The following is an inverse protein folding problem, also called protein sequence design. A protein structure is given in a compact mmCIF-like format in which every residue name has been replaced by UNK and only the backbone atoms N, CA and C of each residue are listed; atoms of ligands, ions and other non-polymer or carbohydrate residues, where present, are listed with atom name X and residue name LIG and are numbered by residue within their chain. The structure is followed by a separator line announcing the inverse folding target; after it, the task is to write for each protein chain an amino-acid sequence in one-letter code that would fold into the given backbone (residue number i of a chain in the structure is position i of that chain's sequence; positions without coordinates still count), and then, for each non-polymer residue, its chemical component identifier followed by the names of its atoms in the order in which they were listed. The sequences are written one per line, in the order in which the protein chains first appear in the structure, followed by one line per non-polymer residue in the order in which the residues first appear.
data_IF_158033194810
#
_entry.id   IF_158033194810
#
_cell.length_a   1.000
_cell.length_b   1.000
_cell.length_c   1.000
_cell.angle_alpha   90.00
_cell.angle_beta   90.00
_cell.angle_gamma   90.00
#
_symmetry.space_group_name_H-M   'P 1'
#
loop_
_entity.id
_entity.type
_entity.pdbx_description
1 polymer ?
#
# COMPACT_ATOMS: atom_id res chain seq x y z
N UNK A 1 -10.97 10.03 0.90
CA UNK A 1 -12.10 10.81 0.06
C UNK A 1 -12.79 12.23 0.37
N UNK A 2 -13.54 12.55 1.07
CA UNK A 2 -14.03 14.04 1.60
C UNK A 2 -12.80 14.80 1.58
N UNK A 3 -11.65 14.70 2.42
CA UNK A 3 -10.26 15.48 2.09
C UNK A 3 -10.20 16.11 0.83
N UNK A 4 -10.06 15.08 -0.54
CA UNK A 4 -9.30 15.10 -1.87
C UNK A 4 -10.51 15.60 -2.27
N UNK A 5 -12.13 15.54 -2.22
CA UNK A 5 -13.05 15.85 -3.19
C UNK A 5 -13.71 17.24 -2.77
N UNK A 6 -12.61 17.61 -1.43
CA UNK A 6 -12.82 19.09 -1.16
C UNK A 6 -12.01 20.10 -1.50
N UNK A 7 -10.93 19.65 -2.66
CA UNK A 7 -10.17 20.28 -3.69
C UNK A 7 -10.90 20.39 -4.46
N UNK A 8 -11.76 19.91 -5.24
CA UNK A 8 -11.98 19.60 -6.71
C UNK A 8 -11.79 18.26 -7.34
N UNK A 9 -11.37 17.54 -6.74
CA UNK A 9 -10.45 16.68 -7.30
C UNK A 9 -10.95 14.99 -7.47
N UNK A 10 -11.35 14.39 -8.42
CA UNK A 10 -12.09 13.07 -8.11
C UNK A 10 -11.26 11.52 -7.49
N UNK A 11 -12.12 11.17 -6.40
CA UNK A 11 -11.18 9.42 -5.93
C UNK A 11 -11.98 8.66 -6.42
N UNK A 12 -11.20 7.16 -6.86
CA UNK A 12 -11.32 6.07 -7.48
C UNK A 12 -11.50 5.35 -6.20
N UNK A 13 -12.41 4.29 -6.02
CA UNK A 13 -12.62 3.87 -4.60
C UNK A 13 -12.44 2.28 -5.27
N UNK A 14 -11.25 1.25 -4.64
CA UNK A 14 -11.48 0.59 -5.46
C UNK A 14 -10.28 -0.47 -4.41
N UNK A 15 -10.93 -1.62 -4.89
CA UNK A 15 -11.01 -2.64 -6.07
C UNK A 15 -12.50 -3.04 -5.71
N UNK A 16 -13.54 -2.88 -6.16
CA UNK A 16 -15.02 -3.07 -6.21
C UNK A 16 -15.43 -4.75 -6.89
N UNK A 17 -15.64 -5.72 -6.26
CA UNK A 17 -15.31 -5.66 -4.81
C UNK A 17 -14.83 -7.53 -4.93
N UNK A 18 -14.14 -7.73 -3.37
CA UNK A 18 -13.54 -8.65 -3.02
C UNK A 18 -11.98 -9.46 -3.96
N UNK A 19 -11.95 -8.41 -4.37
CA UNK A 19 -10.14 -8.31 -4.93
C UNK A 19 -9.16 -8.61 -3.53
N UNK A 20 -9.05 -9.59 -2.89
CA UNK A 20 -8.76 -9.84 -1.77
C UNK A 20 -7.68 -10.86 -1.75
N UNK A 21 -6.96 -11.16 -2.96
CA UNK A 21 -5.69 -12.05 -3.44
C UNK A 21 -5.19 -11.28 -5.01
N UNK A 22 -3.92 -11.51 -4.98
CA UNK A 22 -3.39 -11.70 -6.28
C UNK A 22 -2.83 -12.66 -7.28
N UNK A 23 -2.91 -14.04 -7.02
CA UNK A 23 -2.84 -15.25 -7.29
C UNK A 23 -3.73 -15.39 -8.75
N UNK A 24 -3.85 -15.27 -9.74
CA UNK A 24 -4.80 -15.40 -10.54
C UNK A 24 -6.21 -14.49 -10.28
N UNK A 25 -6.22 -13.38 -9.72
CA UNK A 25 -6.67 -12.48 -9.74
C UNK A 25 -7.54 -11.84 -11.05
N UNK A 26 -7.33 -12.09 -12.21
CA UNK A 26 -7.95 -11.91 -13.63
C UNK A 26 -8.59 -13.31 -13.85
N UNK A 27 -8.68 -14.16 -13.20
CA UNK A 27 -9.69 -15.15 -13.71
C UNK A 27 -10.08 -16.29 -12.67
N UNK A 28 -9.81 -15.63 -11.17
CA UNK A 28 -10.32 -16.15 -10.07
C UNK A 28 -11.75 -16.21 -10.09
N UNK A 29 -12.44 -16.67 -9.06
CA UNK A 29 -13.51 -16.87 -8.82
C UNK A 29 -13.75 -16.99 -7.36
N UNK A 30 -14.64 -15.82 -6.44
CA UNK A 30 -14.61 -15.93 -5.29
C UNK A 30 -15.88 -16.38 -5.51
N UNK A 31 -16.22 -17.66 -4.29
CA UNK A 31 -17.37 -18.05 -4.04
C UNK A 31 -17.60 -17.78 -2.44
N UNK A 32 -18.54 -16.89 -2.49
CA UNK A 32 -18.85 -16.22 -1.26
C UNK A 32 -20.18 -15.85 -1.26
N UNK A 33 -21.02 -16.38 0.16
CA UNK A 33 -22.24 -16.02 0.66
C UNK A 33 -22.25 -14.53 0.34
N UNK A 34 -24.24 -14.05 0.41
CA UNK A 34 -24.13 -12.74 0.24
C UNK A 34 -24.00 -12.18 1.53
N UNK A 35 -24.62 -13.21 2.67
CA UNK A 35 -23.85 -12.63 3.89
C UNK A 35 -22.57 -11.81 4.37
N UNK A 36 -21.79 -12.81 3.87
CA UNK A 36 -20.57 -12.47 3.91
C UNK A 36 -19.95 -11.67 3.39
N UNK A 37 -20.75 -11.48 1.72
CA UNK A 37 -20.32 -10.33 1.38
C UNK A 37 -20.62 -9.04 1.74
N UNK A 38 -22.58 -8.69 2.39
CA UNK A 38 -22.41 -7.60 2.52
C UNK A 38 -21.67 -7.05 4.04
N UNK A 39 -21.58 -7.99 5.29
CA UNK A 39 -21.25 -7.77 6.21
C UNK A 39 -19.35 -7.71 6.31
N UNK A 40 -18.85 -7.98 5.37
CA UNK A 40 -17.14 -8.00 5.18
C UNK A 40 -16.78 -7.67 3.99
N UNK A 41 -16.93 -7.87 2.92
CA UNK A 41 -16.65 -7.03 1.70
C UNK A 41 -17.07 -6.21 1.20
N UNK A 42 -18.31 -5.27 1.25
CA UNK A 42 -19.03 -4.90 1.06
C UNK A 42 -19.14 -3.13 2.09
N UNK A 43 -19.24 -3.62 3.21
CA UNK A 43 -19.14 -2.84 3.85
C UNK A 43 -18.49 -1.43 4.39
N UNK A 44 -17.18 -1.64 3.61
CA UNK A 44 -16.51 -0.51 3.61
C UNK A 44 -16.84 0.74 2.27
N UNK A 45 -16.91 -0.17 1.47
CA UNK A 45 -17.95 0.77 -0.11
C UNK A 45 -19.55 1.00 0.37
N UNK A 46 -19.97 0.25 0.92
CA UNK A 46 -21.38 1.21 1.61
C UNK A 46 -21.11 2.59 2.41
N UNK A 47 -20.03 2.18 3.96
CA UNK A 47 -19.54 3.55 4.27
C UNK A 47 -19.37 4.64 3.49
N UNK A 48 -18.22 4.26 2.35
CA UNK A 48 -17.74 5.09 1.47
C UNK A 48 -18.68 6.15 1.01
N UNK A 49 -19.55 5.26 0.18
CA UNK A 49 -20.79 5.93 -1.00
C UNK A 49 -21.65 6.60 -0.20
N UNK A 50 -22.24 6.10 0.85
CA UNK A 50 -23.55 7.08 1.61
C UNK A 50 -22.77 7.93 1.92
N UNK A 51 -21.67 8.03 3.22
CA UNK A 51 -21.09 9.07 3.73
C UNK A 51 -20.00 10.01 3.26
N UNK A 52 -19.82 9.74 1.71
CA UNK A 52 -18.86 10.67 0.91
C UNK A 52 -19.04 10.86 -0.77
N UNK A 53 -19.64 9.63 -1.24
CA UNK A 53 -19.95 9.99 -2.62
C UNK A 53 -18.18 10.28 -3.61
N UNK A 54 -17.59 8.82 -3.59
CA UNK A 54 -17.18 9.33 -4.47
C UNK A 54 -17.49 9.45 -5.48
N UNK A 55 -16.02 10.08 -6.56
CA UNK A 55 -16.69 10.71 -7.99
C UNK A 55 -16.75 9.34 -8.91
N UNK A 56 -15.62 8.05 -8.76
CA UNK A 56 -16.13 6.87 -9.01
C UNK A 56 -15.33 6.26 -8.21
N UNK A 57 -15.84 4.66 -9.24
CA UNK A 57 -15.60 3.22 -8.31
C UNK A 57 -15.22 2.71 -9.11
N UNK A 58 -13.73 1.76 -8.84
CA UNK A 58 -12.94 0.82 -9.91
C UNK A 58 -13.58 -0.39 -9.51
N UNK A 59 -13.85 -1.24 -10.43
CA UNK A 59 -14.42 -2.74 -10.68
C UNK A 59 -12.81 -3.53 -10.35
N UNK A 60 -13.08 -4.59 -9.47
CA UNK A 60 -12.12 -5.75 -9.46
C UNK A 60 -12.30 -6.27 -10.71
N UNK A 61 -10.87 -6.98 -10.59
CA UNK A 61 -10.35 -8.15 -11.73
C UNK A 61 -11.24 -9.63 -12.13
N UNK A 62 -11.70 -9.67 -10.59
CA UNK A 62 -12.06 -11.20 -10.40
C UNK A 62 -13.59 -11.52 -10.94
N UNK A 63 -14.16 -12.68 -10.96
CA UNK A 63 -15.21 -13.14 -10.61
C UNK A 63 -15.78 -13.03 -8.93
N UNK A 64 -16.95 -12.69 -8.92
CA UNK A 64 -18.00 -13.34 -7.77
C UNK A 64 -18.81 -13.96 -7.55
N UNK A 65 -19.05 -14.78 -7.28
CA UNK A 65 -20.07 -15.85 -7.73
C UNK A 65 -20.33 -16.07 -9.20
N UNK A 66 -19.08 -16.34 -9.83
CA UNK A 66 -19.09 -16.36 -11.29
C UNK A 66 -19.13 -15.58 -12.04
N UNK A 67 -19.28 -14.42 -11.81
CA UNK A 67 -19.81 -13.24 -13.13
C UNK A 67 -18.75 -12.48 -12.90
N UNK A 68 -17.58 -11.76 -13.75
CA UNK A 68 -16.60 -10.74 -13.59
C UNK A 68 -17.36 -9.72 -12.76
N UNK A 69 -16.59 -8.92 -11.80
CA UNK A 69 -16.90 -7.16 -11.45
C UNK A 69 -17.43 -7.24 -12.33
N UNK A 70 -16.89 -6.82 -13.66
CA UNK A 70 -16.58 -5.70 -14.38
C UNK A 70 -18.30 -5.71 -15.57
N UNK A 71 -18.80 -6.99 -15.17
CA UNK A 71 -20.55 -7.09 -15.90
C UNK A 71 -21.38 -7.94 -14.72
N UNK A 72 -21.27 -7.63 -13.36
CA UNK A 72 -21.85 -8.32 -12.50
C UNK A 72 -23.37 -6.82 -12.33
N UNK A 73 -24.01 -7.04 -12.85
CA UNK A 73 -25.36 -6.46 -12.48
C UNK A 73 -25.77 -6.21 -11.17
N UNK A 74 -25.90 -7.51 -10.55
CA UNK A 74 -26.67 -7.44 -8.81
C UNK A 74 -25.58 -6.34 -8.27
N UNK A 75 -23.91 -6.18 -8.62
CA UNK A 75 -23.27 -5.91 -7.50
C UNK A 75 -23.09 -4.41 -8.10
N UNK A 76 -22.55 -4.01 -9.41
CA UNK A 76 -23.16 -2.62 -10.13
C UNK A 76 -24.47 -1.81 -9.97
N UNK A 77 -25.12 -2.21 -10.26
CA UNK A 77 -26.65 -1.74 -10.45
C UNK A 77 -27.55 -1.95 -9.26
N UNK A 78 -28.02 -2.96 -8.95
CA UNK A 78 -28.71 -3.11 -7.44
C UNK A 78 -27.94 -2.81 -6.06
N UNK A 79 -26.93 -3.40 -5.88
CA UNK A 79 -26.10 -3.05 -4.80
C UNK A 79 -25.78 -1.56 -4.60
N UNK A 80 -24.35 -1.06 -5.75
CA UNK A 80 -24.05 0.29 -5.80
C UNK A 80 -24.83 1.26 -5.99
N UNK A 81 -25.67 1.47 -6.95
CA UNK A 81 -26.91 2.50 -7.24
C UNK A 81 -28.09 2.17 -6.93
N UNK A 82 -28.91 1.15 -6.74
CA UNK A 82 -30.16 1.36 -6.27
C UNK A 82 -30.59 1.41 -4.69
N UNK A 83 -29.22 0.45 -4.31
CA UNK A 83 -29.81 -0.17 -2.65
C UNK A 83 -28.67 1.35 -1.58
N UNK A 84 -27.45 1.53 -2.45
CA UNK A 84 -26.53 2.60 -1.23
C UNK A 84 -26.60 4.19 -2.39
N UNK A 85 -27.51 3.89 -3.61
CA UNK A 85 -27.95 5.10 -4.25
C UNK A 85 -26.20 5.92 -4.31
N UNK A 86 -25.17 5.39 -5.19
CA UNK A 86 -23.91 5.78 -5.41
C UNK A 86 -24.19 6.58 -6.92
N UNK A 87 -24.05 7.95 -7.12
CA UNK A 87 -24.00 8.59 -8.45
C UNK A 87 -23.08 8.96 -8.68
N UNK A 88 -21.91 8.29 -8.77
CA UNK A 88 -20.81 8.53 -9.90
C UNK A 88 -20.63 7.67 -11.06
N UNK A 89 -19.08 7.45 -11.27
CA UNK A 89 -18.83 6.82 -12.62
C UNK A 89 -18.26 5.56 -12.40
N UNK A 90 -18.47 4.34 -13.00
CA UNK A 90 -18.21 3.11 -12.96
C UNK A 90 -16.93 2.86 -13.73
N UNK A 91 -15.61 2.38 -13.14
CA UNK A 91 -14.24 2.36 -14.41
C UNK A 91 -13.94 0.84 -13.83
N UNK A 92 -13.29 0.12 -15.39
CA UNK A 92 -12.19 -0.77 -15.08
C UNK A 92 -11.62 -1.06 -14.51
N UNK A 93 -11.15 -1.66 -13.20
CA UNK A 93 -9.47 -2.09 -13.12
C UNK A 93 -8.99 -2.44 -14.69
N UNK A 94 -7.06 -1.66 -15.38
CA UNK A 94 -6.76 -1.60 -15.66
C UNK A 94 -6.41 -3.21 -16.92
N UNK A 95 -7.54 -3.73 -17.56
CA UNK A 95 -7.72 -4.15 -18.44
C UNK A 95 -8.63 -5.76 -18.04
N UNK A 96 -9.41 -5.26 -16.90
CA UNK A 96 -10.83 -5.53 -16.20
C UNK A 96 -11.60 -5.77 -16.98
N UNK A 97 -12.03 -5.34 -18.35
CA UNK A 97 -13.14 -5.21 -19.09
C UNK A 97 -12.63 -6.31 -19.99
N UNK A 98 -14.26 -7.21 -19.88
CA UNK A 98 -13.99 -8.88 -20.41
C UNK A 98 -14.76 -8.56 -21.45
N UNK A 99 -15.86 -8.15 -21.16
CA UNK A 99 -17.09 -7.93 -22.56
C UNK A 99 -17.90 -6.34 -22.86
N UNK A 100 -17.39 -5.92 -23.58
CA UNK A 100 -17.88 -4.60 -22.91
C UNK A 100 -19.16 -4.15 -22.97
N UNK A 101 -20.20 -4.92 -24.06
CA UNK A 101 -21.08 -4.94 -24.39
C UNK A 101 -22.31 -5.61 -23.00
N UNK A 102 -21.78 -6.82 -22.56
CA UNK A 102 -22.29 -6.90 -21.09
C UNK A 102 -22.38 -5.86 -19.96
N UNK A 103 -20.60 -5.81 -19.93
CA UNK A 103 -20.07 -4.61 -19.19
C UNK A 103 -20.83 -3.31 -19.26
N UNK A 104 -21.64 -2.54 -20.01
CA UNK A 104 -22.24 -1.48 -20.30
C UNK A 104 -23.58 -2.06 -20.06
N UNK A 105 -24.47 -2.86 -20.00
CA UNK A 105 -25.91 -3.57 -20.02
C UNK A 105 -25.86 -3.38 -18.04
N UNK A 106 -24.26 -4.11 -17.12
CA UNK A 106 -24.35 -4.41 -16.06
C UNK A 106 -24.17 -2.63 -15.14
N UNK A 107 -23.57 -1.66 -15.77
CA UNK A 107 -23.44 -0.31 -15.15
C UNK A 107 -21.99 -0.16 -15.32
N UNK A 108 -20.63 -0.66 -16.22
CA UNK A 108 -19.88 -0.20 -16.27
C UNK A 108 -19.25 1.13 -17.06
N UNK A 109 -19.54 1.94 -17.20
CA UNK A 109 -19.48 3.12 -17.48
C UNK A 109 -17.71 3.52 -18.47
N UNK A 110 -17.04 3.31 -17.90
CA UNK A 110 -15.86 3.81 -18.75
C UNK A 110 -14.75 2.25 -18.47
N UNK A 111 -14.23 1.65 -19.93
CA UNK A 111 -13.16 1.26 -20.05
C UNK A 111 -11.79 1.41 -19.77
N UNK A 112 -10.74 1.24 -19.21
CA UNK A 112 -9.46 1.02 -18.70
C UNK A 112 -8.19 0.09 -18.82
N UNK A 113 -7.38 0.28 -19.34
CA UNK A 113 -6.97 1.23 -20.44
C UNK A 113 -7.90 0.95 -22.23
N UNK A 114 -7.88 1.90 -22.94
CA UNK A 114 -8.45 1.99 -24.31
C UNK A 114 -8.47 0.57 -24.86
N UNK A 115 -9.15 0.14 -25.29
CA UNK A 115 -8.66 -0.67 -26.14
C UNK A 115 -8.81 -0.58 -27.54
N UNK A 116 -8.81 0.59 -27.90
CA UNK A 116 -8.57 1.46 -29.28
C UNK A 116 -9.63 1.50 -29.90
N UNK A 117 -9.71 1.47 -31.15
CA UNK A 117 -11.02 1.11 -32.23
C UNK A 117 -12.10 0.10 -31.77
N UNK A 118 -11.41 -1.17 -31.21
CA UNK A 118 -12.18 -2.38 -30.99
C UNK A 118 -13.59 -2.19 -29.99
N UNK A 119 -13.37 -2.10 -28.91
CA UNK A 119 -14.85 -1.91 -28.53
C UNK A 119 -15.20 -0.47 -28.59
N UNK A 120 -15.22 0.36 -29.61
CA UNK A 120 -15.77 1.55 -30.31
C UNK A 120 -16.54 1.03 -31.47
N UNK A 121 -16.26 0.03 -32.24
CA UNK A 121 -16.94 -0.38 -33.55
C UNK A 121 -17.94 -1.57 -33.06
N UNK A 122 -17.40 -2.20 -31.92
CA UNK A 122 -18.52 -3.15 -31.33
C UNK A 122 -19.90 -2.57 -30.48
N UNK A 123 -19.44 -0.96 -30.22
CA UNK A 123 -20.81 -0.80 -29.05
C UNK A 123 -21.38 -0.03 -30.62
N UNK A 124 -20.57 0.62 -31.19
CA UNK A 124 -21.43 1.24 -33.00
C UNK A 124 -22.27 0.08 -33.41
N UNK A 125 -21.98 -1.33 -33.13
CA UNK A 125 -22.28 -2.07 -34.09
C UNK A 125 -23.68 -3.00 -33.49
N UNK A 126 -23.53 -2.99 -32.02
CA UNK A 126 -24.68 -3.73 -31.35
C UNK A 126 -25.18 -2.46 -31.28
N UNK A 127 -25.07 -1.25 -31.15
CA UNK A 127 -26.86 0.21 -31.30
C UNK A 127 -27.05 -0.55 -32.64
N UNK A 128 -26.53 -0.47 -33.32
CA UNK A 128 -27.15 -0.73 -34.71
C UNK A 128 -28.22 -1.72 -34.99
N UNK A 129 -27.56 -2.66 -34.52
CA UNK A 129 -28.12 -4.00 -34.50
C UNK A 129 -29.04 -4.45 -32.94
N UNK A 130 -29.49 -3.32 -32.35
CA UNK A 130 -30.38 -3.85 -31.25
C UNK A 130 -29.99 -4.83 -30.36
N UNK A 131 -28.78 -5.08 -30.25
CA UNK A 131 -27.81 -5.63 -28.96
C UNK A 131 -27.96 -4.67 -28.15
N UNK A 132 -27.54 -3.49 -28.03
CA UNK A 132 -27.45 -2.61 -27.11
C UNK A 132 -28.43 -1.42 -27.26
N UNK A 133 -29.13 -1.10 -25.88
CA UNK A 133 -30.33 -0.03 -26.58
C UNK A 133 -29.25 0.90 -26.23
N UNK A 134 -29.43 2.40 -27.39
CA UNK A 134 -28.66 3.46 -26.90
C UNK A 134 -28.88 4.43 -26.13
N UNK A 135 -30.01 4.30 -25.44
CA UNK A 135 -30.17 4.55 -23.83
C UNK A 135 -29.20 4.25 -23.04
N UNK A 136 -29.24 3.02 -22.80
CA UNK A 136 -28.35 2.37 -21.83
C UNK A 136 -26.73 3.20 -22.40
N UNK A 137 -26.44 3.28 -23.48
CA UNK A 137 -24.94 4.17 -24.04
C UNK A 137 -25.33 5.53 -23.38
N UNK A 138 -26.53 6.01 -23.50
CA UNK A 138 -26.48 7.18 -23.28
C UNK A 138 -26.13 7.70 -21.38
N UNK A 139 -26.90 6.87 -20.71
CA UNK A 139 -26.87 6.88 -19.24
C UNK A 139 -25.24 6.74 -18.91
N UNK A 140 -24.36 5.71 -19.52
CA UNK A 140 -22.89 5.46 -19.35
C UNK A 140 -22.33 6.79 -19.77
N UNK A 141 -22.48 7.20 -21.00
CA UNK A 141 -21.84 8.25 -21.47
C UNK A 141 -22.18 9.66 -20.47
N UNK A 142 -23.72 9.75 -20.11
CA UNK A 142 -23.80 11.14 -19.32
C UNK A 142 -22.75 11.29 -17.68
N UNK A 143 -22.25 9.80 -17.50
CA UNK A 143 -21.61 9.67 -16.09
C UNK A 143 -20.12 10.19 -16.44
N UNK A 144 -19.43 9.72 -17.87
CA UNK A 144 -18.43 9.78 -18.10
C UNK A 144 -18.46 12.16 -18.27
N UNK A 145 -19.54 12.71 -19.09
CA UNK A 145 -19.27 13.70 -19.02
C UNK A 145 -19.52 14.32 -17.73
N UNK A 146 -20.49 14.00 -16.49
CA UNK A 146 -20.87 14.20 -15.59
C UNK A 146 -18.99 14.87 -14.56
N UNK A 147 -18.47 13.57 -15.22
CA UNK A 147 -17.23 13.63 -14.40
C UNK A 147 -16.25 14.83 -14.68
N UNK A 148 -15.94 14.49 -16.38
CA UNK A 148 -15.56 15.90 -16.87
C UNK A 148 -16.21 17.20 -16.34
N UNK A 149 -17.45 17.80 -16.25
CA UNK A 149 -18.07 18.90 -16.32
C UNK A 149 -17.28 19.22 -14.56
N UNK A 150 -17.29 18.06 -13.96
CA UNK A 150 -17.50 18.45 -12.16
C UNK A 150 -15.82 18.38 -11.80
N UNK A 151 -15.17 18.13 -12.28
CA UNK A 151 -13.63 18.03 -12.72
C UNK A 151 -12.99 19.55 -13.41
N UNK A 152 -13.89 20.34 -13.98
CA UNK A 152 -13.21 21.35 -14.95
C UNK A 152 -12.63 22.38 -14.09
N UNK A 153 -13.36 22.91 -13.22
CA UNK A 153 -13.61 23.95 -12.28
C UNK A 153 -12.03 23.64 -11.92
N UNK A 154 -11.47 22.55 -11.60
CA UNK A 154 -9.81 22.55 -10.48
C UNK A 154 -9.01 22.31 -11.62
N UNK A 155 -9.83 22.19 -12.68
CA UNK A 155 -8.10 21.55 -13.89
C UNK A 155 -8.25 22.95 -14.46
N UNK A 156 -8.82 23.56 -14.32
CA UNK A 156 -8.80 25.33 -15.22
C UNK A 156 -7.61 25.98 -14.07
N UNK A 157 -7.48 25.34 -12.54
CA UNK A 157 -6.75 26.37 -11.90
C UNK A 157 -4.88 25.73 -12.39
N UNK A 158 -3.93 27.18 -12.67
CA UNK A 158 -2.55 26.69 -12.60
C UNK A 158 -2.40 26.38 -10.49
N UNK A 159 -2.42 25.40 -10.35
CA UNK A 159 -1.82 24.65 -9.07
C UNK A 159 -0.23 24.41 -8.92
N UNK A 160 0.35 25.08 -7.97
CA UNK A 160 1.47 24.82 -7.02
C UNK A 160 1.33 24.34 -5.93
N UNK A 161 2.08 23.07 -4.94
CA UNK A 161 1.44 22.91 -3.78
C UNK A 161 3.18 23.34 -2.91
N UNK A 162 3.07 23.38 -2.01
CA UNK A 162 4.27 23.47 -0.71
C UNK A 162 4.69 22.11 -0.29
N UNK A 163 5.95 21.70 -0.73
CA UNK A 163 6.64 20.39 -0.57
C UNK A 163 7.01 20.16 0.93
N UNK A 164 7.11 21.72 1.48
CA UNK A 164 7.53 21.58 2.92
C UNK A 164 6.49 21.17 3.96
N UNK A 165 5.30 21.73 3.66
CA UNK A 165 4.23 21.83 4.29
C UNK A 165 3.64 20.35 4.24
N UNK A 166 3.63 19.69 3.18
CA UNK A 166 2.96 18.03 2.84
C UNK A 166 3.86 17.48 3.47
N UNK A 167 5.40 17.91 3.31
CA UNK A 167 6.20 16.58 4.20
C UNK A 167 5.92 16.59 5.40
N UNK A 168 5.91 17.56 6.29
CA UNK A 168 5.56 17.73 7.51
C UNK A 168 4.14 17.10 7.97
N UNK A 169 2.48 16.96 6.71
CA UNK A 169 1.77 16.56 7.03
C UNK A 169 2.05 14.92 6.94
N UNK A 170 2.74 14.38 6.06
CA UNK A 170 3.55 13.24 6.23
C UNK A 170 3.79 12.79 7.16
N UNK A 171 5.02 13.07 7.91
CA UNK A 171 5.69 13.55 8.71
C UNK A 171 4.58 13.17 10.07
N UNK A 172 3.06 13.73 10.49
CA UNK A 172 2.42 13.68 11.15
C UNK A 172 1.61 12.11 11.09
N UNK A 173 1.48 11.98 9.72
CA UNK A 173 0.48 11.09 9.85
C UNK A 173 1.73 9.33 9.73
N UNK A 174 3.00 9.61 9.32
CA UNK A 174 3.19 8.35 10.05
C UNK A 174 3.66 7.99 11.63
N UNK A 175 3.82 9.57 12.12
CA UNK A 175 4.04 9.22 13.35
C UNK A 175 2.49 8.61 13.99
N UNK A 176 1.85 9.26 13.70
CA UNK A 176 0.27 8.05 13.90
C UNK A 176 0.02 7.16 13.47
N UNK A 177 0.46 6.56 12.45
CA UNK A 177 0.54 5.41 12.33
C UNK A 177 1.50 4.18 12.52
N UNK A 178 1.91 4.46 13.31
CA UNK A 178 2.95 3.47 13.99
C UNK A 178 2.25 2.53 15.27
N UNK A 179 2.96 1.37 15.52
CA UNK A 179 2.30 0.45 16.77
C UNK A 179 3.66 0.24 17.23
N UNK A 180 4.11 0.58 18.86
CA UNK A 180 4.70 0.03 19.45
C UNK A 180 3.89 -1.21 20.14
N UNK A 181 4.71 -2.22 19.92
CA UNK A 181 4.16 -3.93 19.97
C UNK A 181 4.82 -4.24 21.46
N UNK A 182 5.85 -3.64 21.67
CA UNK A 182 6.60 -4.26 22.81
C UNK A 182 7.48 -3.19 23.73
N UNK A 183 8.07 -2.85 24.93
CA UNK A 183 8.37 -2.49 25.51
C UNK A 183 9.18 -2.51 26.71
N UNK A 184 9.57 -3.62 26.86
CA UNK A 184 10.04 -4.49 28.55
C UNK A 184 10.97 -3.18 28.86
N UNK A 185 11.03 -3.61 30.21
CA UNK A 185 12.33 -2.24 31.05
C UNK A 185 12.17 -1.05 30.78
N UNK A 186 11.06 -0.55 29.73
CA UNK A 186 10.78 1.11 29.72
C UNK A 186 12.34 1.04 28.39
N UNK A 187 12.54 0.20 27.69
CA UNK A 187 13.82 0.54 26.88
C UNK A 187 13.52 1.47 25.37
N UNK A 188 12.36 1.96 25.56
CA UNK A 188 12.17 3.36 24.86
C UNK A 188 10.89 4.19 25.86
N UNK A 189 11.07 5.20 25.61
CA UNK A 189 12.19 6.03 24.91
C UNK A 189 13.86 6.04 24.83
N UNK A 190 13.98 5.87 23.73
CA UNK A 190 16.19 6.10 23.99
C UNK A 190 16.20 7.42 24.65
N UNK A 191 17.40 7.25 25.64
CA UNK A 191 17.78 8.35 26.47
C UNK A 191 19.15 9.05 26.14
N UNK A 192 18.58 10.56 26.32
CA UNK A 192 20.19 11.23 25.92
C UNK A 192 21.48 10.32 26.37
N UNK A 193 22.54 10.40 25.82
CA UNK A 193 23.78 10.40 25.93
C UNK A 193 23.81 8.43 25.87
N UNK A 194 22.78 7.86 26.00
CA UNK A 194 23.33 6.44 25.42
C UNK A 194 23.80 5.95 23.92
N UNK A 195 24.71 5.39 23.72
CA UNK A 195 25.45 4.89 22.58
C UNK A 195 24.26 3.55 21.77
N UNK A 196 23.78 4.04 20.74
CA UNK A 196 23.24 3.05 20.06
C UNK A 196 23.84 3.06 18.63
N UNK A 197 23.29 1.27 18.55
CA UNK A 197 24.08 0.67 17.46
C UNK A 197 22.70 0.42 16.84
N UNK A 198 22.38 1.30 15.52
CA UNK A 198 21.68 1.20 14.02
C UNK A 198 22.17 -0.01 13.20
N UNK A 199 21.50 -1.57 13.01
CA UNK A 199 21.57 -2.36 12.80
C UNK A 199 20.79 -2.49 11.40
N UNK A 200 21.09 -3.00 10.04
CA UNK A 200 20.19 -3.27 9.36
C UNK A 200 20.14 -2.19 8.38
N UNK A 201 20.19 -2.66 6.89
CA UNK A 201 20.02 -1.55 5.57
C UNK A 201 18.66 -0.55 5.74
N UNK A 202 17.87 -1.18 6.16
CA UNK A 202 16.36 -0.42 6.18
C UNK A 202 16.84 1.00 7.20
N UNK A 203 17.41 1.06 8.04
CA UNK A 203 17.43 2.30 8.74
C UNK A 203 18.11 3.13 7.80
N UNK A 204 19.13 2.86 6.67
CA UNK A 204 19.56 4.18 5.53
C UNK A 204 19.09 3.88 4.55
N UNK A 205 18.28 3.25 3.99
CA UNK A 205 17.85 2.62 2.93
C UNK A 205 16.03 2.25 3.08
N UNK A 206 14.52 3.11 3.30
CA UNK A 206 13.95 2.48 3.97
C UNK A 206 12.87 1.76 3.08
N UNK A 207 12.28 0.97 3.63
CA UNK A 207 10.86 0.80 2.68
C UNK A 207 9.52 1.16 3.28
N UNK A 208 9.28 2.28 2.41
CA UNK A 208 8.28 3.43 2.64
C UNK A 208 6.93 3.25 2.34
N UNK A 209 6.74 2.21 0.87
CA UNK A 209 5.66 2.22 0.66
C UNK A 209 5.73 0.85 -0.28
N UNK A 210 4.46 -0.07 -0.73
CA UNK A 210 4.71 -0.90 -1.58
C UNK A 210 4.82 -0.98 -2.99
N UNK A 211 5.06 -2.13 -3.82
CA UNK A 211 5.43 -2.23 -4.59
C UNK A 211 4.27 -1.93 -5.51
N UNK A 212 4.21 -2.22 -7.16
CA UNK A 212 3.21 -2.07 -8.09
C UNK A 212 2.43 -0.73 -8.29
N UNK A 213 1.23 -0.90 -9.04
CA UNK A 213 0.84 0.42 -9.34
C UNK A 213 0.68 1.58 -7.84
N UNK A 214 0.89 1.29 -7.21
CA UNK A 214 0.90 2.36 -5.28
C UNK A 214 2.38 3.10 -5.46
N UNK A 215 2.97 2.76 -6.76
CA UNK A 215 4.52 3.57 -6.09
C UNK A 215 4.86 5.04 -6.60
N UNK A 216 5.19 5.60 -5.99
CA UNK A 216 5.41 7.01 -5.92
C UNK A 216 6.88 7.49 -6.15
N UNK A 217 7.21 8.28 -6.75
CA UNK A 217 9.17 8.98 -6.26
C UNK A 217 8.55 9.88 -5.55
N UNK A 218 9.46 10.11 -4.26
CA UNK A 218 8.68 11.19 -2.91
C UNK A 218 9.45 12.44 -3.47
N UNK A 219 8.66 13.27 -3.32
CA UNK A 219 9.80 14.58 -3.23
C UNK A 219 11.15 14.62 -2.15
N UNK A 220 10.80 14.12 -1.11
CA UNK A 220 11.84 13.85 0.04
C UNK A 220 11.95 13.01 0.62
N UNK A 221 12.86 12.09 1.15
CA UNK A 221 13.09 10.47 1.59
C UNK A 221 13.96 10.56 2.82
N UNK A 222 13.15 10.89 3.79
CA UNK A 222 13.70 10.35 4.94
C UNK A 222 14.52 9.13 5.55
N UNK A 223 15.63 9.34 6.17
CA UNK A 223 16.04 7.47 6.81
C UNK A 223 16.22 7.78 8.27
N UNK A 224 15.83 6.62 9.07
CA UNK A 224 15.99 6.67 10.89
C UNK A 224 17.14 7.27 10.89
N UNK A 225 18.47 6.37 10.73
CA UNK A 225 19.63 6.70 10.80
C UNK A 225 19.86 7.93 10.63
N UNK A 226 19.79 8.80 9.67
CA UNK A 226 20.51 10.10 9.56
C UNK A 226 19.46 11.32 10.62
N UNK A 227 18.24 10.77 10.83
CA UNK A 227 17.37 11.67 11.30
C UNK A 227 17.59 11.58 13.03
N UNK A 228 17.85 10.46 13.46
CA UNK A 228 18.88 10.25 14.53
C UNK A 228 19.97 10.83 15.11
N UNK A 229 20.55 11.13 14.19
CA UNK A 229 22.08 11.74 13.96
C UNK A 229 21.50 13.36 14.59
N UNK A 230 20.78 13.71 13.56
CA UNK A 230 20.24 15.28 13.53
C UNK A 230 19.55 15.09 15.03
N UNK A 231 18.37 14.25 16.02
CA UNK A 231 18.34 14.67 17.00
C UNK A 231 19.42 14.63 18.01
N UNK A 232 21.20 14.55 17.68
CA UNK A 232 22.35 14.64 18.38
C UNK A 232 22.29 12.88 18.98
N UNK A 233 21.86 11.91 18.79
CA UNK A 233 21.92 10.55 19.32
C UNK A 233 23.02 10.04 19.08
N UNK A 234 24.10 9.38 20.11
CA UNK A 234 25.10 8.49 19.47
C UNK A 234 24.86 7.53 18.93
N UNK A 235 25.26 7.47 17.71
CA UNK A 235 24.64 6.43 16.87
C UNK A 235 25.77 5.68 16.21
N UNK A 236 25.93 4.26 15.99
CA UNK A 236 26.92 3.96 15.03
C UNK A 236 26.45 2.95 14.06
N UNK A 237 26.52 2.85 12.91
CA UNK A 237 25.76 2.05 12.08
C UNK A 237 26.30 0.57 11.37
N UNK A 238 25.98 -0.28 11.31
CA UNK A 238 25.95 -1.77 10.92
C UNK A 238 25.27 -1.94 9.59
N UNK A 239 25.86 -2.63 8.59
CA UNK A 239 24.56 -2.66 7.05
C UNK A 239 23.61 -4.05 7.82
N UNK A 240 24.52 -5.29 8.45
CA UNK A 240 23.43 -6.24 8.67
C UNK A 240 23.09 -7.27 7.48
N UNK A 241 22.25 -6.73 6.56
CA UNK A 241 22.25 -7.36 5.46
C UNK A 241 22.18 -6.28 3.86
N UNK A 242 21.69 -6.91 3.12
CA UNK A 242 21.21 -6.12 1.48
C UNK A 242 19.89 -7.21 0.95
N UNK A 243 19.25 -5.99 1.02
CA UNK A 243 17.65 -6.01 0.31
C UNK A 243 17.46 -6.70 -0.84
N UNK A 244 18.42 -6.17 -2.28
CA UNK A 244 18.80 -6.88 -2.75
C UNK A 244 19.32 -7.66 -3.78
N UNK A 245 19.78 -8.35 -4.57
CA UNK A 245 20.59 -9.63 -4.76
C UNK A 245 21.68 -8.88 -5.26
N UNK A 246 22.91 -9.48 -5.29
CA UNK A 246 24.13 -9.06 -5.75
C UNK A 246 24.22 -8.62 -7.53
N UNK A 247 24.41 -7.78 -7.82
CA UNK A 247 25.13 -7.29 -9.61
C UNK A 247 26.04 -7.85 -9.63
N UNK A 248 26.36 -7.33 -11.03
CA UNK A 248 27.84 -7.17 -11.70
C UNK A 248 28.73 -6.44 -11.13
N UNK A 249 27.82 -5.16 -10.60
CA UNK A 249 28.38 -3.92 -10.29
C UNK A 249 28.86 -4.14 -8.55
N UNK A 250 28.66 -5.05 -7.80
CA UNK A 250 28.52 -4.89 -6.25
C UNK A 250 29.70 -6.29 -6.25
N UNK A 251 30.92 -5.04 -7.02
CA UNK A 251 32.41 -6.57 -6.24
C UNK A 251 33.06 -6.49 -4.95
N UNK A 252 32.80 -5.31 -4.08
CA UNK A 252 32.68 -5.38 -3.08
C UNK A 252 32.32 -5.68 -2.11
N UNK A 253 31.08 -6.39 -2.43
CA UNK A 253 30.04 -6.48 -1.76
C UNK A 253 30.27 -7.68 0.05
N UNK A 254 29.95 -7.33 0.96
CA UNK A 254 30.72 -8.21 1.89
C UNK A 254 29.24 -9.77 2.00
N UNK A 255 29.70 -10.56 2.38
CA UNK A 255 29.26 -12.07 2.78
C UNK A 255 28.18 -11.62 4.13
N UNK A 256 27.18 -12.28 4.00
CA UNK A 256 26.27 -12.46 5.23
C UNK A 256 26.75 -13.04 6.46
N UNK A 257 27.71 -13.42 6.17
CA UNK A 257 28.48 -13.58 8.01
C UNK A 257 29.64 -13.01 8.13
N UNK A 258 30.37 -12.04 7.06
CA UNK A 258 31.05 -10.95 7.81
C UNK A 258 30.34 -9.36 8.20
N UNK A 259 28.94 -9.51 7.22
CA UNK A 259 27.83 -8.44 7.38
C UNK A 259 27.24 -8.60 9.12
N UNK A 260 26.74 -10.28 9.50
CA UNK A 260 26.48 -10.65 10.65
C UNK A 260 27.49 -10.17 12.05
N UNK A 261 28.74 -10.21 11.71
CA UNK A 261 29.89 -10.41 12.62
C UNK A 261 30.08 -9.03 12.88
N UNK A 262 29.92 -7.81 12.23
CA UNK A 262 29.92 -6.66 12.24
C UNK A 262 28.79 -6.01 13.13
N UNK A 263 27.90 -6.30 12.48
CA UNK A 263 26.66 -6.31 14.01
C UNK A 263 26.56 -6.90 14.75
N UNK A 264 26.96 -8.14 15.55
CA UNK A 264 27.59 -8.18 17.12
C UNK A 264 28.63 -7.44 17.19
N UNK A 265 29.12 -7.17 16.36
CA UNK A 265 30.61 -6.29 16.98
C UNK A 265 30.43 -4.44 17.44
N UNK A 266 28.82 -4.08 16.89
CA UNK A 266 28.16 -2.54 17.06
C UNK A 266 27.88 -2.86 18.20
N UNK A 267 26.77 -4.08 17.85
CA UNK A 267 25.58 -4.31 19.17
C UNK A 267 26.46 -4.70 20.51
N UNK A 268 27.82 -4.83 20.39
CA UNK A 268 28.37 -4.63 21.97
C UNK A 268 29.46 -4.09 22.62
N UNK A 269 29.37 -2.81 21.63
CA UNK A 269 30.21 -1.68 21.68
C UNK A 269 28.66 -0.26 22.31
N UNK A 270 27.09 -1.05 22.47
CA UNK A 270 26.19 -0.16 22.12
C UNK A 270 25.62 -0.47 23.43
N UNK A 271 24.98 0.56 24.33
CA UNK A 271 23.90 0.41 25.43
C UNK A 271 22.70 -0.21 25.02
N UNK A 272 22.03 0.15 23.66
CA UNK A 272 20.74 -0.02 23.03
C UNK A 272 21.11 -0.70 21.52
N UNK A 273 20.77 -1.75 21.24
CA UNK A 273 20.87 -1.99 19.37
C UNK A 273 19.47 -1.82 18.71
N UNK A 274 19.39 -1.44 18.14
CA UNK A 274 17.93 -1.01 17.26
C UNK A 274 18.34 -1.62 15.75
N UNK A 275 17.73 -2.45 15.57
CA UNK A 275 17.55 -3.13 14.83
C UNK A 275 16.35 -3.10 13.50
N UNK A 276 16.87 -3.20 12.31
CA UNK A 276 15.99 -2.49 10.98
C UNK A 276 15.84 -3.96 10.32
N UNK A 277 14.09 -4.28 10.30
CA UNK A 277 14.24 -5.54 9.26
C UNK A 277 12.62 -5.23 8.51
N UNK A 278 12.33 -6.38 8.17
CA UNK A 278 11.19 -6.54 7.82
C UNK A 278 10.65 -6.78 5.89
N UNK A 279 10.09 -7.07 5.47
CA UNK A 279 9.32 -7.09 4.33
C UNK A 279 10.19 -6.51 3.46
N UNK A 280 10.55 -6.80 2.17
CA UNK A 280 11.33 -6.70 0.90
C UNK A 280 10.64 -6.21 0.35
N UNK A 281 10.68 -5.78 -1.54
CA UNK A 281 10.07 -5.40 -2.82
C UNK A 281 9.83 -6.63 -3.41
N UNK A 282 10.40 -8.07 -2.79
CA UNK A 282 10.07 -9.58 -3.13
C UNK A 282 9.02 -10.00 -2.49
N UNK A 283 8.43 -9.58 -0.86
CA UNK A 283 7.81 -10.19 -0.21
C UNK A 283 6.59 -9.37 -0.79
N UNK A 284 6.21 -8.46 -0.63
CA UNK A 284 4.41 -6.94 -0.70
C UNK A 284 5.44 -6.49 -2.30
N UNK A 285 3.76 -6.86 -3.33
CA UNK A 285 4.04 -6.34 -4.33
C UNK A 285 2.72 -6.73 -4.67
N UNK A 286 2.44 -5.53 -6.19
CA UNK A 286 1.22 -6.12 -7.03
C UNK A 286 1.13 -7.25 -7.81
N UNK A 287 0.39 -8.05 -8.37
CA UNK A 287 0.35 -9.12 -9.01
C UNK A 287 1.10 -10.75 -8.70
N UNK A 288 0.79 -10.98 -6.92
CA UNK A 288 1.64 -11.98 -6.80
C UNK A 288 1.39 -11.95 -4.59
N UNK A 289 0.71 -12.85 -4.23
CA UNK A 289 0.92 -13.48 -2.86
C UNK A 289 2.02 -14.02 -2.50
N UNK A 290 1.92 -14.02 -0.97
CA UNK A 290 3.45 -14.64 -0.42
C UNK A 290 3.11 -15.85 0.16
N UNK A 291 3.89 -16.56 -0.13
CA UNK A 291 4.01 -18.05 0.34
C UNK A 291 4.10 -18.37 1.52
N UNK A 292 3.79 -17.51 2.32
CA UNK A 292 4.23 -17.42 3.66
C UNK A 292 4.01 -16.04 4.50
N UNK A 293 4.43 -16.27 5.80
CA UNK A 293 4.11 -15.17 7.05
C UNK A 293 5.52 -14.82 7.30
N UNK A 294 6.65 -15.29 7.09
CA UNK A 294 7.95 -15.35 6.93
C UNK A 294 8.51 -14.15 6.56
N UNK A 295 9.38 -13.69 7.03
CA UNK A 295 10.57 -12.40 6.57
C UNK A 295 11.50 -13.45 5.97
N UNK A 296 12.17 -12.38 4.90
CA UNK A 296 13.80 -13.13 4.58
C UNK A 296 15.05 -13.75 5.42
N UNK A 297 15.14 -14.77 5.80
CA UNK A 297 15.67 -15.71 6.86
C UNK A 297 17.31 -15.16 7.63
N UNK A 298 17.72 -14.55 7.00
CA UNK A 298 19.06 -13.35 7.02
C UNK A 298 18.47 -12.38 8.83
N UNK A 299 17.20 -12.05 7.99
CA UNK A 299 16.75 -11.13 8.83
C UNK A 299 16.43 -11.34 10.41
N UNK A 300 16.27 -12.48 10.47
CA UNK A 300 15.79 -13.50 11.62
C UNK A 300 16.78 -13.78 12.33
N UNK A 301 18.02 -14.58 11.73
CA UNK A 301 19.41 -14.75 12.19
C UNK A 301 20.02 -13.50 12.25
N UNK A 302 20.21 -12.10 11.89
CA UNK A 302 20.23 -11.30 12.75
C UNK A 302 19.96 -10.52 14.05
N UNK A 303 18.33 -10.58 13.97
CA UNK A 303 18.22 -10.06 15.04
C UNK A 303 18.50 -11.55 16.38
N UNK A 304 18.46 -12.36 15.78
CA UNK A 304 18.53 -13.56 16.99
C UNK A 304 20.40 -13.01 17.46
N UNK A 305 20.90 -13.39 17.01
CA UNK A 305 22.71 -13.07 17.01
C UNK A 305 22.71 -11.96 18.01
N UNK A 306 22.07 -10.11 17.07
CA UNK A 306 22.49 -9.38 17.75
C UNK A 306 21.68 -9.22 19.10
N UNK A 307 20.26 -9.90 19.69
CA UNK A 307 19.50 -9.56 20.82
C UNK A 307 20.56 -11.04 21.86
N UNK A 308 21.17 -11.70 21.33
CA UNK A 308 22.40 -12.34 22.06
C UNK A 308 23.61 -11.86 22.53
N UNK A 309 23.95 -11.39 21.59
CA UNK A 309 25.10 -10.06 22.02
C UNK A 309 24.72 -8.88 22.93
N UNK A 310 23.45 -8.27 22.54
CA UNK A 310 23.20 -7.18 23.64
C UNK A 310 21.68 -7.76 24.04
N UNK A 311 21.50 -7.67 24.98
CA UNK A 311 20.32 -8.08 25.50
C UNK A 311 19.00 -6.25 25.82
N UNK A 312 19.54 -5.68 25.77
CA UNK A 312 18.94 -4.45 25.13
C UNK A 312 18.70 -4.20 23.93
N UNK A 313 17.89 -4.77 22.91
CA UNK A 313 17.70 -4.88 21.56
C UNK A 313 16.41 -4.29 21.43
N UNK A 314 16.25 -3.12 20.84
CA UNK A 314 14.47 -2.80 20.24
C UNK A 314 14.73 -3.18 18.35
N UNK A 315 13.56 -3.83 17.72
CA UNK A 315 13.44 -4.27 16.69
C UNK A 315 12.59 -3.45 16.28
N UNK A 316 13.01 -2.24 14.96
CA UNK A 316 11.81 -2.02 14.61
C UNK A 316 11.50 -2.42 12.96
N UNK A 317 10.13 -2.97 12.90
CA UNK A 317 9.78 -3.92 11.60
C UNK A 317 8.95 -2.62 10.80
N UNK A 318 9.11 -2.86 9.53
CA UNK A 318 9.15 -2.34 7.85
C UNK A 318 8.16 -3.09 7.24
N UNK A 319 6.46 -3.06 6.91
CA UNK A 319 6.19 -4.31 6.48
C UNK A 319 4.46 -3.68 6.20
N UNK A 320 3.61 -4.06 5.29
CA UNK A 320 2.60 -3.47 5.01
C UNK A 320 1.48 -4.73 5.34
N UNK A 321 2.08 -6.14 6.05
CA UNK A 321 1.06 -6.84 6.33
C UNK A 321 1.65 -8.09 7.23
N UNK A 322 1.28 -8.48 8.59
CA UNK A 322 1.85 -9.61 9.59
C UNK A 322 2.81 -10.51 9.16
N UNK A 323 3.55 -10.35 10.14
CA UNK A 323 5.06 -11.58 9.95
C UNK A 323 5.21 -12.07 11.16
N UNK A 324 5.70 -13.28 11.19
CA UNK A 324 6.19 -14.24 11.91
C UNK A 324 7.75 -13.72 12.50
N UNK A 325 7.55 -14.02 14.09
CA UNK A 325 8.55 -12.48 15.15
C UNK A 325 9.11 -14.14 15.83
N UNK A 326 10.14 -15.16 15.42
CA UNK A 326 10.76 -16.05 16.08
C UNK A 326 11.62 -14.99 17.43
N UNK A 327 12.02 -14.57 17.24
CA UNK A 327 13.08 -13.62 18.04
C UNK A 327 12.60 -12.87 19.22
N UNK A 328 10.90 -12.71 19.14
CA UNK A 328 10.20 -11.89 20.03
C UNK A 328 10.55 -11.39 21.51
N UNK A 329 10.65 -12.89 22.09
CA UNK A 329 11.22 -13.34 23.26
C UNK A 329 12.13 -12.78 23.74
N UNK A 330 13.57 -12.23 23.01
CA UNK A 330 15.22 -12.26 22.86
C UNK A 330 15.48 -10.72 23.28
N UNK A 331 13.94 -9.80 22.56
CA UNK A 331 14.41 -8.63 22.31
C UNK A 331 13.33 -7.59 22.98
N UNK A 332 13.63 -6.78 23.95
CA UNK A 332 12.91 -6.01 24.78
C UNK A 332 12.25 -4.89 23.80
N UNK A 333 12.42 -4.12 22.86
CA UNK A 333 11.18 -3.30 22.33
C UNK A 333 10.81 -3.98 20.93
N UNK A 334 9.58 -3.65 20.58
CA UNK A 334 8.99 -3.81 18.86
C UNK A 334 8.37 -2.65 18.51
N UNK A 335 8.78 -2.00 17.43
CA UNK A 335 8.13 -0.78 16.82
C UNK A 335 7.90 -1.29 15.80
N UNK A 336 6.21 -1.52 15.04
CA UNK A 336 5.99 -1.84 13.70
C UNK A 336 5.72 -0.23 13.34
N UNK A 337 6.56 0.18 11.84
CA UNK A 337 6.86 1.62 11.19
C UNK A 337 5.71 1.38 10.03
N UNK A 338 5.35 0.39 9.58
CA UNK A 338 4.55 -0.07 8.63
C UNK A 338 5.39 0.48 7.22
N UNK A 339 4.87 0.98 6.22
CA UNK A 339 5.34 1.32 5.04
C UNK A 339 5.00 3.34 5.53
N UNK A 340 5.88 3.19 5.97
CA UNK A 340 5.31 4.95 6.94
C UNK A 340 5.73 6.00 5.70
N UNK A 341 5.88 6.24 4.44
CA UNK A 341 5.62 6.87 3.26
C UNK A 341 7.53 7.78 3.46
N UNK A 342 7.20 8.89 2.81
CA UNK A 342 8.46 9.66 2.58
C UNK A 342 9.32 10.49 3.59
N UNK A 343 8.29 10.68 4.85
CA UNK A 343 8.36 11.07 6.12
C UNK A 343 8.79 10.34 7.28
N UNK A 344 9.08 9.01 6.92
CA UNK A 344 8.58 7.66 7.82
C UNK A 344 10.18 7.84 8.49
N UNK A 345 11.23 7.64 8.18
CA UNK A 345 12.36 8.19 8.56
C UNK A 345 12.37 9.23 9.99
N UNK A 346 11.99 10.09 9.54
CA UNK A 346 11.66 11.17 10.69
C UNK A 346 10.96 10.82 11.81
N UNK A 347 9.59 9.79 11.53
CA UNK A 347 8.27 9.72 12.07
C UNK A 347 9.33 8.51 13.25
N UNK A 348 9.77 7.49 12.69
CA UNK A 348 10.87 6.89 13.63
C UNK A 348 11.64 7.00 14.32
N UNK A 349 12.79 8.10 14.35
CA UNK A 349 13.31 8.68 15.11
C UNK A 349 12.63 9.66 16.26
N UNK A 350 11.67 9.92 15.90
CA UNK A 350 10.88 10.78 16.62
C UNK A 350 10.02 9.94 17.79
N UNK A 351 10.04 8.77 17.74
CA UNK A 351 9.40 7.83 18.32
C UNK A 351 10.06 7.33 19.41
N UNK A 352 11.18 6.94 18.88
CA UNK A 352 12.47 5.87 19.16
C UNK A 352 13.19 6.73 20.62
#
# INVERSE_FOLDING_TARGET
INGVQSKGVGTSLKHFAANSQEAFRMVVNEVVDERTLRETYLTAFEIAVKKAQPWTVMNSYNRINGVYASENEWLQEEVLRKEWGFEGLIVTDWGASVDRIPGLKAGTDLEMPCSGDLNTNRIIAAVKDGTLDEKILDERVDKVVDLIVKSKPALEKTYTYDVDAHHAIAQKIAEGSMQLLKNDDGILPLKAGQKVAVIGEMAKAPRFQGAGSSVINPTKLSNAFDELQKLGVDVSYAQGYYKSAPTKKDKDRKTNEELLVEAKEAAAKADVAVVFVGLTEEFEGEGYDREGIEIPAEHNDLVAAVAETNPNTVVVIAGGSVILMPWLKKVKGLLNSGLGGQAGGIAVANIL
#
